data_IF_528450897582
#
_entry.id   IF_528450897582
#
_cell.length_a   1.000
_cell.length_b   1.000
_cell.length_c   1.000
_cell.angle_alpha   90.00
_cell.angle_beta   90.00
_cell.angle_gamma   90.00
#
_symmetry.space_group_name_H-M   'P 1'
#
loop_
_entity.id
_entity.type
_entity.pdbx_description
1 polymer ?
#
# COMPACT_ATOMS: atom_id res chain seq x y z
N UNK A 1 -36.78 -5.49 28.21
CA UNK A 1 -35.35 -5.04 28.57
C UNK A 1 -34.72 -5.77 27.09
N UNK A 2 -34.30 -5.02 26.22
CA UNK A 2 -33.40 -5.76 24.87
C UNK A 2 -32.23 -5.60 25.84
N UNK A 3 -31.89 -6.95 25.81
CA UNK A 3 -30.18 -6.89 25.98
C UNK A 3 -29.35 -5.96 25.24
N UNK A 4 -28.16 -5.37 25.76
CA UNK A 4 -27.77 -4.74 24.39
C UNK A 4 -26.86 -5.46 23.94
N UNK A 5 -27.51 -5.84 22.48
CA UNK A 5 -26.25 -6.18 21.60
C UNK A 5 -24.81 -6.08 21.81
N UNK A 6 -23.91 -6.71 21.11
CA UNK A 6 -22.58 -6.21 20.98
C UNK A 6 -22.30 -4.99 19.84
N UNK A 7 -22.05 -3.99 21.05
CA UNK A 7 -21.32 -2.78 20.09
C UNK A 7 -20.93 -3.16 19.14
N UNK A 8 -21.06 -2.93 17.41
CA UNK A 8 -20.84 -2.88 16.64
C UNK A 8 -19.53 -2.77 16.79
N UNK A 9 -18.65 -3.36 16.73
CA UNK A 9 -16.83 -3.41 16.20
C UNK A 9 -17.21 -3.32 15.10
N UNK A 10 -16.15 -2.04 14.70
CA UNK A 10 -15.55 -2.98 13.03
C UNK A 10 -15.00 -3.55 12.89
N UNK A 11 -15.30 -4.54 11.23
CA UNK A 11 -14.74 -5.72 11.01
C UNK A 11 -14.03 -5.71 9.72
N UNK A 12 -12.96 -6.48 9.98
CA UNK A 12 -12.58 -6.37 8.69
C UNK A 12 -12.64 -7.93 7.97
N UNK A 13 -12.00 -7.65 6.23
CA UNK A 13 -12.55 -9.21 5.58
C UNK A 13 -11.49 -9.03 4.83
N UNK A 14 -10.29 -10.21 4.96
CA UNK A 14 -9.33 -9.72 3.86
C UNK A 14 -9.35 -10.97 3.35
N UNK A 15 -9.30 -10.86 1.56
CA UNK A 15 -9.55 -11.90 0.73
C UNK A 15 -8.16 -11.85 0.40
N UNK A 16 -7.53 -13.32 0.34
CA UNK A 16 -5.92 -13.43 0.01
C UNK A 16 -6.05 -14.68 -0.93
N UNK A 17 -4.96 -14.63 -1.48
CA UNK A 17 -4.83 -15.50 -3.01
C UNK A 17 -4.15 -14.61 -4.34
N UNK A 18 -3.65 -16.24 -5.17
CA UNK A 18 -2.64 -15.92 -5.95
C UNK A 18 -3.09 -15.12 -7.26
N UNK A 19 -2.64 -14.41 -8.19
CA UNK A 19 -2.99 -13.40 -8.84
C UNK A 19 -3.74 -14.05 -9.76
N UNK A 20 -4.74 -13.86 -10.72
CA UNK A 20 -5.73 -14.19 -11.51
C UNK A 20 -6.58 -14.88 -10.81
N UNK A 21 -6.99 -15.27 -9.61
CA UNK A 21 -7.72 -16.09 -8.60
C UNK A 21 -9.13 -15.49 -8.36
N UNK A 22 -9.65 -14.69 -9.06
CA UNK A 22 -10.87 -14.51 -8.66
C UNK A 22 -11.24 -13.11 -7.49
N UNK A 23 -10.03 -12.59 -6.82
CA UNK A 23 -9.93 -12.10 -5.78
C UNK A 23 -10.64 -11.04 -5.51
N UNK A 24 -10.36 -9.53 -6.67
CA UNK A 24 -11.14 -8.79 -6.65
C UNK A 24 -12.61 -8.73 -7.05
N UNK A 25 -12.66 -9.82 -7.48
CA UNK A 25 -14.39 -10.13 -8.39
C UNK A 25 -15.18 -10.22 -6.89
N UNK A 26 -14.89 -11.40 -6.30
CA UNK A 26 -15.30 -11.77 -5.05
C UNK A 26 -15.42 -10.70 -4.11
N UNK A 27 -14.29 -9.76 -3.63
CA UNK A 27 -14.28 -8.66 -3.18
C UNK A 27 -15.60 -7.40 -3.62
N UNK A 28 -15.29 -7.53 -4.87
CA UNK A 28 -16.59 -6.11 -5.32
C UNK A 28 -17.83 -7.26 -4.83
N UNK A 29 -18.39 -8.69 -4.83
CA UNK A 29 -19.22 -9.29 -4.99
C UNK A 29 -19.23 -9.19 -3.23
N UNK A 30 -18.95 -9.05 -2.14
CA UNK A 30 -18.77 -8.87 -0.82
C UNK A 30 -19.44 -8.10 -0.47
N UNK A 31 -18.76 -6.78 -1.33
CA UNK A 31 -18.87 -5.45 -0.87
C UNK A 31 -20.72 -4.76 -1.17
N UNK A 32 -20.89 -5.58 -2.20
CA UNK A 32 -22.25 -5.30 -2.92
C UNK A 32 -23.46 -5.98 -1.93
N UNK A 33 -23.43 -7.36 -1.44
CA UNK A 33 -24.10 -7.78 -0.81
C UNK A 33 -23.88 -7.21 0.34
N UNK A 34 -23.02 -6.30 1.24
CA UNK A 34 -23.03 -5.80 1.98
C UNK A 34 -23.94 -4.89 2.10
N UNK A 35 -23.45 -4.12 0.97
CA UNK A 35 -24.28 -2.61 0.74
C UNK A 35 -26.00 -3.22 0.54
N UNK A 36 -26.11 -4.30 0.01
CA UNK A 36 -27.43 -4.57 -0.26
C UNK A 36 -28.33 -4.85 0.75
N UNK A 37 -27.63 -5.49 2.05
CA UNK A 37 -27.77 -5.49 3.70
C UNK A 37 -28.31 -4.49 4.17
N UNK A 38 -27.48 -3.05 3.84
CA UNK A 38 -27.60 -1.67 4.59
C UNK A 38 -26.38 -1.98 5.64
N UNK A 39 -25.37 -2.67 5.28
CA UNK A 39 -24.51 -2.66 5.96
C UNK A 39 -23.05 -1.69 5.31
N UNK A 40 -23.07 -0.50 6.50
CA UNK A 40 -21.99 0.66 5.64
C UNK A 40 -20.50 -0.21 5.20
N UNK A 41 -19.85 -0.80 4.23
CA UNK A 41 -18.83 -0.80 3.71
C UNK A 41 -18.25 -0.61 3.09
N UNK A 42 -16.30 -0.24 3.36
CA UNK A 42 -15.70 0.10 2.47
C UNK A 42 -14.30 -0.82 1.87
N UNK A 43 -14.53 -0.57 0.38
CA UNK A 43 -13.43 -1.58 -0.51
C UNK A 43 -12.23 -1.07 -0.72
N UNK A 44 -11.27 -1.68 -0.04
CA UNK A 44 -9.80 -1.57 -1.27
C UNK A 44 -9.51 -2.64 -1.91
N UNK A 45 -9.02 -2.51 -2.68
CA UNK A 45 -8.45 -3.63 -3.97
C UNK A 45 -6.68 -3.25 -4.32
N UNK A 46 -6.25 -3.99 -4.91
CA UNK A 46 -4.56 -3.61 -5.02
C UNK A 46 -4.64 -2.87 -5.77
N UNK A 47 -3.43 -1.96 -5.92
CA UNK A 47 -2.91 -0.65 -6.82
C UNK A 47 -3.74 0.30 -6.05
N UNK A 48 -4.62 0.38 -5.11
CA UNK A 48 -4.89 0.97 -4.12
C UNK A 48 -3.54 1.90 -2.94
N UNK A 49 -3.61 3.30 -3.10
CA UNK A 49 -2.76 4.26 -1.92
C UNK A 49 -3.36 3.79 -0.59
N UNK A 50 -4.57 3.48 -0.91
CA UNK A 50 -5.14 3.53 0.98
C UNK A 50 -5.12 2.01 1.68
N UNK A 51 -4.17 1.54 0.13
CA UNK A 51 -4.48 -0.29 0.65
C UNK A 51 -3.69 -0.28 2.04
N UNK A 52 -3.71 -1.42 3.10
CA UNK A 52 -2.34 -0.81 4.12
C UNK A 52 -1.06 -2.16 4.02
N UNK A 53 -1.84 -2.81 2.55
CA UNK A 53 -1.00 -4.19 2.70
C UNK A 53 0.10 -3.73 0.97
N UNK A 54 -0.37 -2.97 0.58
CA UNK A 54 -0.26 -2.95 -0.81
C UNK A 54 0.65 -1.54 -1.25
N UNK A 55 2.03 -1.69 -1.68
CA UNK A 55 2.91 -0.56 -1.73
C UNK A 55 3.42 -1.03 -3.64
N UNK A 56 2.78 -1.32 -5.02
CA UNK A 56 2.59 -1.83 -5.95
C UNK A 56 3.41 -0.24 -6.34
N UNK A 57 4.06 -0.40 -6.95
CA UNK A 57 5.15 0.90 -7.90
C UNK A 57 5.26 1.99 -6.58
N UNK A 58 5.13 1.89 -5.60
CA UNK A 58 5.38 2.90 -5.01
C UNK A 58 6.96 3.37 -4.25
N UNK A 59 7.70 3.93 -3.96
CA UNK A 59 8.80 4.75 -3.91
C UNK A 59 8.26 4.77 -2.66
N UNK A 60 9.63 4.87 -1.62
CA UNK A 60 9.89 5.14 -0.17
C UNK A 60 11.81 5.88 0.06
N UNK A 61 11.68 7.41 -0.20
CA UNK A 61 12.40 7.74 0.03
C UNK A 61 12.32 9.15 1.15
N UNK A 62 14.00 8.59 1.95
CA UNK A 62 13.96 9.65 3.35
C UNK A 62 13.70 11.18 2.96
N UNK A 63 13.13 12.34 3.96
CA UNK A 63 13.52 13.46 3.89
C UNK A 63 14.56 14.26 2.37
N UNK A 64 16.20 13.70 2.60
CA UNK A 64 17.08 14.61 2.29
C UNK A 64 16.98 13.79 0.56
N UNK A 65 16.51 12.18 0.40
CA UNK A 65 16.65 11.45 -0.83
C UNK A 65 15.55 12.21 -1.50
N UNK A 66 14.39 12.61 -1.13
CA UNK A 66 13.42 13.34 -1.50
C UNK A 66 13.75 14.56 -2.61
N UNK A 67 13.83 15.79 -1.63
CA UNK A 67 14.51 17.07 -1.78
C UNK A 67 15.47 17.07 -2.91
N UNK A 68 16.82 15.98 -2.84
CA UNK A 68 17.57 15.58 -3.89
C UNK A 68 17.21 15.29 -5.12
N UNK A 69 16.08 14.36 -5.04
CA UNK A 69 15.40 13.58 -6.26
C UNK A 69 14.74 14.43 -7.15
N UNK A 70 13.72 15.78 -6.52
CA UNK A 70 12.81 16.69 -7.08
C UNK A 70 13.89 18.01 -7.26
N UNK A 71 15.36 18.17 -6.38
CA UNK A 71 16.48 19.20 -7.80
C UNK A 71 17.01 18.36 -8.89
N UNK A 72 16.73 16.80 -9.20
CA UNK A 72 17.51 16.38 -10.28
C UNK A 72 16.63 16.20 -11.37
N UNK A 73 15.31 15.89 -11.11
CA UNK A 73 13.84 16.17 -11.78
C UNK A 73 13.45 17.00 -11.96
N UNK A 74 13.89 17.92 -11.49
CA UNK A 74 12.89 19.38 -11.32
C UNK A 74 11.79 19.68 -12.29
N UNK A 75 12.00 19.17 -13.80
CA UNK A 75 10.85 18.87 -14.83
C UNK A 75 9.55 18.33 -14.10
N UNK A 76 9.84 17.13 -13.77
CA UNK A 76 8.64 16.12 -13.02
C UNK A 76 8.76 16.72 -11.94
N UNK A 77 8.85 17.69 -11.08
CA UNK A 77 8.92 18.09 -9.33
C UNK A 77 7.55 18.36 -9.26
N UNK A 78 6.45 18.75 -9.85
CA UNK A 78 4.99 19.45 -9.65
C UNK A 78 4.18 18.25 -9.23
N UNK A 79 3.94 17.28 -10.84
CA UNK A 79 3.11 16.16 -10.30
C UNK A 79 3.58 15.42 -9.42
N UNK A 80 5.13 15.11 -8.98
CA UNK A 80 5.36 13.91 -8.26
C UNK A 80 4.89 14.75 -6.25
N UNK A 81 5.21 16.13 -6.60
CA UNK A 81 4.95 16.56 -4.89
C UNK A 81 3.37 16.73 -4.52
N UNK A 82 2.96 16.74 -5.96
CA UNK A 82 1.44 16.77 -5.40
C UNK A 82 0.36 15.40 -4.97
N UNK A 83 1.48 14.38 -5.66
CA UNK A 83 1.52 12.51 -5.11
C UNK A 83 1.72 11.94 -4.03
N UNK A 84 2.86 12.70 -3.32
CA UNK A 84 4.04 12.47 -2.53
C UNK A 84 2.79 11.97 -1.09
N UNK A 85 2.63 11.53 -0.28
CA UNK A 85 2.56 11.36 0.82
C UNK A 85 3.58 11.10 2.17
N UNK A 86 3.52 12.01 3.14
CA UNK A 86 4.58 12.05 4.22
C UNK A 86 4.34 10.49 4.48
N UNK A 87 5.48 9.80 5.24
CA UNK A 87 5.72 8.50 5.72
C UNK A 87 6.83 8.20 6.78
N UNK A 88 6.71 8.17 7.63
CA UNK A 88 7.84 7.39 8.23
C UNK A 88 9.13 8.47 8.11
N UNK A 89 8.80 9.77 8.29
CA UNK A 89 10.14 10.63 8.13
C UNK A 89 10.85 10.68 6.63
N UNK A 90 10.02 10.33 5.67
CA UNK A 90 10.10 10.54 4.45
C UNK A 90 8.81 10.35 3.57
N UNK A 91 9.24 10.15 2.30
CA UNK A 91 7.83 10.56 1.39
C UNK A 91 7.46 9.22 0.91
N UNK A 92 6.35 8.72 0.25
CA UNK A 92 5.70 7.75 -0.23
C UNK A 92 5.64 8.42 -1.76
N UNK A 93 5.96 7.91 -2.54
CA UNK A 93 5.63 8.00 -4.16
C UNK A 93 5.06 7.18 -5.15
N UNK A 94 3.82 7.52 -5.49
CA UNK A 94 2.87 6.51 -5.97
C UNK A 94 3.64 6.58 -7.40
N UNK A 95 4.47 6.24 -8.20
CA UNK A 95 5.17 6.30 -9.21
C UNK A 95 4.48 5.50 -10.39
N UNK A 96 3.56 4.36 -10.17
CA UNK A 96 2.84 3.53 -10.87
C UNK A 96 2.09 4.53 -11.29
N UNK A 97 1.09 5.34 -10.41
CA UNK A 97 0.07 6.05 -10.98
C UNK A 97 0.73 7.23 -11.87
N UNK A 98 1.90 7.79 -11.05
CA UNK A 98 2.20 9.22 -12.24
C UNK A 98 2.29 8.50 -13.66
N UNK A 99 2.95 7.21 -13.67
CA UNK A 99 3.37 6.60 -14.88
C UNK A 99 1.61 6.60 -15.96
N UNK A 100 0.93 5.97 -14.89
CA UNK A 100 -0.38 5.98 -15.52
C UNK A 100 -1.11 6.84 -16.27
N UNK A 101 -0.73 8.10 -15.48
CA UNK A 101 -1.55 9.19 -15.88
C UNK A 101 -0.30 10.03 -16.71
N UNK A 102 0.82 9.30 -17.18
CA UNK A 102 1.48 10.34 -18.57
C UNK A 102 1.88 11.33 -17.59
N UNK A 103 1.93 11.86 -16.19
CA UNK A 103 2.56 13.04 -15.99
C UNK A 103 3.90 13.11 -15.41
N UNK A 104 4.77 12.37 -15.55
CA UNK A 104 6.30 12.21 -15.17
C UNK A 104 6.88 11.41 -16.48
N UNK A 105 7.96 11.79 -16.92
CA UNK A 105 9.24 11.39 -17.53
C UNK A 105 9.55 9.95 -17.52
N UNK A 106 9.88 9.41 -18.23
CA UNK A 106 10.24 7.69 -18.26
C UNK A 106 12.02 7.92 -17.13
N UNK A 107 12.94 8.94 -17.21
CA UNK A 107 13.57 9.39 -16.73
C UNK A 107 13.33 9.49 -15.34
N UNK A 108 12.50 10.10 -14.82
CA UNK A 108 12.42 10.45 -13.20
C UNK A 108 12.00 8.76 -12.65
N UNK A 109 10.47 7.80 -13.54
CA UNK A 109 9.95 7.09 -13.13
C UNK A 109 11.10 5.99 -12.86
N UNK A 110 11.99 5.72 -13.69
CA UNK A 110 12.89 4.78 -13.71
C UNK A 110 13.67 4.82 -12.56
N UNK A 111 14.34 6.08 -11.87
CA UNK A 111 14.71 6.36 -11.11
C UNK A 111 14.16 6.15 -9.45
N UNK A 112 12.88 6.43 -9.71
CA UNK A 112 11.82 5.81 -8.74
C UNK A 112 11.77 4.83 -8.22
N UNK A 113 11.44 3.80 -9.28
CA UNK A 113 11.47 2.31 -8.96
C UNK A 113 13.23 1.70 -8.76
N UNK A 114 14.02 2.31 -8.61
CA UNK A 114 15.21 1.91 -7.83
C UNK A 114 15.20 2.26 -5.78
N UNK A 115 13.99 2.98 -5.43
CA UNK A 115 13.47 3.11 -4.15
C UNK A 115 12.24 2.35 -4.05
N UNK A 116 12.02 1.83 -5.11
CA UNK A 116 10.54 1.03 -5.06
C UNK A 116 10.73 0.06 -3.54
N UNK A 117 9.45 0.12 -2.52
CA UNK A 117 9.23 -0.02 -1.13
C UNK A 117 9.68 -2.13 -1.15
N UNK A 118 9.81 -2.60 -1.99
CA UNK A 118 9.66 -3.97 -2.70
C UNK A 118 11.64 -4.38 -2.55
N UNK A 119 11.90 -3.14 -2.87
CA UNK A 119 13.67 -3.59 -3.38
C UNK A 119 14.15 -3.03 -2.05
N UNK A 120 13.69 -2.70 -0.70
CA UNK A 120 14.31 -1.51 -0.04
C UNK A 120 14.81 -2.67 1.04
N UNK A 121 15.75 -2.45 1.80
CA UNK A 121 16.04 -2.99 2.57
C UNK A 121 15.47 -3.30 4.08
N UNK A 122 15.09 -5.06 4.40
CA UNK A 122 13.82 -5.70 5.52
C UNK A 122 13.78 -4.66 6.47
N UNK A 123 14.60 -3.89 6.98
CA UNK A 123 14.40 -3.02 8.33
C UNK A 123 13.88 -1.91 8.26
N UNK A 124 13.87 -1.64 6.82
CA UNK A 124 12.61 -0.32 6.24
C UNK A 124 11.64 -0.79 5.84
N UNK A 125 11.54 -1.83 5.28
CA UNK A 125 9.91 -2.14 4.69
C UNK A 125 9.35 -2.78 5.67
N UNK A 126 9.61 -3.26 6.84
CA UNK A 126 8.95 -3.83 7.89
C UNK A 126 8.43 -2.20 8.18
N UNK A 127 9.20 -1.58 8.85
CA UNK A 127 8.74 -0.58 9.59
C UNK A 127 7.69 0.82 8.68
N UNK A 128 7.67 0.55 7.82
CA UNK A 128 6.73 1.03 6.06
C UNK A 128 5.56 0.24 6.38
N UNK A 129 5.24 -1.16 6.41
CA UNK A 129 4.24 -1.80 6.39
C UNK A 129 3.47 -1.95 7.54
N UNK A 130 4.54 -2.03 9.17
CA UNK A 130 3.90 -1.82 9.94
C UNK A 130 3.49 -0.52 10.69
N UNK A 131 3.59 0.65 10.00
CA UNK A 131 3.07 2.05 10.17
C UNK A 131 2.02 2.26 9.76
N UNK A 132 2.07 1.84 8.19
CA UNK A 132 0.84 1.90 7.13
C UNK A 132 -0.58 0.99 7.78
N UNK A 133 -0.20 -0.37 8.60
CA UNK A 133 -1.10 -0.86 9.17
C UNK A 133 -2.04 -0.33 10.29
N UNK A 134 -1.18 0.01 11.01
CA UNK A 134 -0.81 0.92 12.47
C UNK A 134 -2.24 2.36 11.90
N UNK A 135 -1.74 2.92 11.13
CA UNK A 135 -2.61 4.29 10.73
C UNK A 135 -4.16 3.89 9.77
N UNK A 136 -4.12 2.67 9.12
CA UNK A 136 -5.33 1.86 8.72
C UNK A 136 -6.11 1.54 9.63
N UNK A 137 -5.28 0.87 10.79
CA UNK A 137 -6.48 0.13 12.43
C UNK A 137 -6.70 1.41 12.94
N UNK A 138 -6.17 2.67 13.28
CA UNK A 138 -6.67 3.39 14.01
C UNK A 138 -7.93 4.10 12.88
N UNK A 139 -7.80 4.52 11.55
CA UNK A 139 -8.77 5.13 10.92
C UNK A 139 -9.41 3.76 10.96
N UNK A 140 -9.97 2.52 10.76
CA UNK A 140 -11.27 1.49 10.64
C UNK A 140 -11.91 1.58 12.00
N UNK A 141 -11.02 1.36 12.93
CA UNK A 141 -11.79 1.74 14.33
C UNK A 141 -12.22 2.69 14.91
N UNK A 142 -12.31 3.68 13.92
CA UNK A 142 -12.50 5.12 14.40
C UNK A 142 -14.28 4.84 14.01
N UNK A 143 -14.95 4.39 13.13
CA UNK A 143 -16.42 3.87 12.66
C UNK A 143 -16.81 2.07 12.89
N UNK A 144 -17.96 1.91 13.26
CA UNK A 144 -18.54 0.37 12.96
C UNK A 144 -18.49 -0.59 11.65
N UNK A 145 -17.78 0.07 10.84
CA UNK A 145 -17.93 0.00 9.63
C UNK A 145 -17.47 -1.58 9.03
N UNK A 146 -17.53 -1.85 7.66
CA UNK A 146 -17.07 -2.88 7.57
C UNK A 146 -15.93 -2.66 6.04
N UNK A 147 -14.64 -3.22 6.43
CA UNK A 147 -13.32 -3.29 5.46
C UNK A 147 -13.72 -4.84 4.84
N UNK A 148 -13.34 -4.69 3.21
CA UNK A 148 -13.20 -5.41 2.38
C UNK A 148 -11.30 -4.95 1.48
N UNK A 149 -10.76 -6.19 1.85
CA UNK A 149 -9.52 -5.36 1.51
C UNK A 149 -9.09 -7.03 0.56
N UNK A 150 -9.18 -6.39 -0.65
CA UNK A 150 -8.46 -7.33 -2.25
C UNK A 150 -7.17 -7.27 -1.71
N UNK A 151 -6.25 -8.54 -1.14
CA UNK A 151 -4.99 -8.39 -0.70
C UNK A 151 -4.20 -9.56 -1.17
N UNK A 152 -2.63 -9.28 -1.20
CA UNK A 152 -1.91 -10.31 -1.46
C UNK A 152 -0.84 -10.47 -0.17
N UNK A 153 -0.98 -10.06 1.43
CA UNK A 153 -0.19 -9.51 2.23
C UNK A 153 0.81 -10.84 2.91
N UNK A 154 0.65 -11.78 2.41
CA UNK A 154 1.17 -12.95 2.36
C UNK A 154 1.95 -13.01 1.47
N UNK A 155 1.56 -13.10 0.21
CA UNK A 155 2.26 -13.16 -0.66
C UNK A 155 3.68 -11.98 -1.07
N UNK A 156 3.40 -10.62 -0.66
CA UNK A 156 4.12 -9.31 -0.67
C UNK A 156 5.53 -9.35 0.34
N UNK A 157 4.80 -10.49 1.54
CA UNK A 157 6.22 -10.70 2.87
C UNK A 157 6.52 -11.58 2.14
N UNK A 158 6.20 -12.53 1.72
CA UNK A 158 7.16 -14.09 1.30
C UNK A 158 8.00 -13.26 0.25
N UNK A 159 7.18 -12.74 -0.83
CA UNK A 159 8.38 -12.22 -1.89
C UNK A 159 9.85 -11.18 -0.79
N UNK A 160 9.51 -10.56 -0.52
CA UNK A 160 9.80 -9.61 0.26
C UNK A 160 11.37 -10.36 1.04
N UNK A 161 10.81 -11.21 1.66
CA UNK A 161 11.61 -12.17 2.86
C UNK A 161 12.47 -13.43 1.64
N UNK A 162 12.17 -13.51 0.91
CA UNK A 162 12.94 -14.63 -0.09
C UNK A 162 13.83 -13.47 -0.51
N UNK A 163 13.55 -12.69 -1.28
CA UNK A 163 14.62 -11.53 -1.67
C UNK A 163 15.63 -11.45 -1.06
N UNK A 164 15.49 -10.87 0.40
CA UNK A 164 16.62 -10.76 1.29
C UNK A 164 17.30 -11.61 1.50
N UNK A 165 16.61 -12.78 1.70
CA UNK A 165 17.63 -14.17 1.91
C UNK A 165 18.06 -14.34 0.91
N UNK A 166 17.94 -14.09 -0.14
CA UNK A 166 18.89 -14.33 -1.81
C UNK A 166 20.24 -13.47 -1.26
N UNK A 167 20.03 -12.26 -1.22
CA UNK A 167 20.76 -10.95 -1.37
C UNK A 167 21.67 -11.30 0.18
N UNK A 168 21.75 -11.94 0.50
CA UNK A 168 22.22 -12.59 1.76
C UNK A 168 23.59 -13.40 1.51
N UNK A 169 22.92 -14.28 0.64
CA UNK A 169 23.78 -15.37 0.12
C UNK A 169 24.64 -14.85 -0.71
N UNK A 170 24.49 -14.25 -1.30
CA UNK A 170 25.79 -13.37 -2.62
C UNK A 170 26.54 -12.34 -2.37
N UNK A 171 27.12 -12.25 -0.73
CA UNK A 171 28.07 -11.51 -0.70
C UNK A 171 28.95 -12.68 -0.47
N UNK A 172 30.31 -12.46 -1.40
CA UNK A 172 31.65 -13.04 -1.03
C UNK A 172 32.37 -12.74 0.06
N UNK A 173 32.26 -13.65 1.29
CA UNK A 173 33.36 -13.22 2.34
C UNK A 173 34.72 -13.07 2.46
#
# INVERSE_FOLDING_TARGET
>A
MRKDGPMIRSRLIVLEGVAGSGKSTLASYIADLLHARGVRCHLIVEGCLDHPADYESAAWLSGPEYAHFLEQHASDGDPIERSAEPHDGGFLVPYGKLQAAGLVGTPALDALAAYDVYELAEPIYRRLVLQRWQAFAKRASAEPDTWVLDCCMLHAACCMLHAAGCRTQSRPS
#
